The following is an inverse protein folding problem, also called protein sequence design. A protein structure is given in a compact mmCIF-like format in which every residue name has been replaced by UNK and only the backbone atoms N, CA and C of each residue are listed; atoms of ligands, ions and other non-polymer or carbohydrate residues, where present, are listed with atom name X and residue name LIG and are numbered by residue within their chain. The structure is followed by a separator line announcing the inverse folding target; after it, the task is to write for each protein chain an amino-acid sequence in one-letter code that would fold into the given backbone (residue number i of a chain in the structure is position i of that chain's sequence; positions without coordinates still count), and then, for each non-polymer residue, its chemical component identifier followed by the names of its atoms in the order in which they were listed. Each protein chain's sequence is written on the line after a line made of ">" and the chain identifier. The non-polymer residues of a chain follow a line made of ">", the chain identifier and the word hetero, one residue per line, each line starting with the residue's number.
data_IF_344504124474
#
_entry.id   IF_344504124474
#
_cell.length_a   1.000
_cell.length_b   1.000
_cell.length_c   1.000
_cell.angle_alpha   90.00
_cell.angle_beta   90.00
_cell.angle_gamma   90.00
#
_symmetry.space_group_name_H-M   'P 1'
#
loop_
_entity.id
_entity.type
_entity.pdbx_description
1 polymer ?
#
# COMPACT_ATOMS: atom_id res chain seq x y z
N UNK A 1 27.23 -40.86 -27.34
CA UNK A 1 26.73 -40.02 -28.16
C UNK A 1 25.35 -39.25 -27.57
N UNK A 2 24.99 -38.13 -27.55
CA UNK A 2 24.08 -37.52 -26.77
C UNK A 2 23.19 -38.22 -27.61
N UNK A 3 21.64 -38.80 -27.08
CA UNK A 3 20.42 -38.88 -27.56
C UNK A 3 19.36 -38.24 -28.52
N UNK A 4 19.29 -37.30 -27.52
CA UNK A 4 18.63 -35.79 -27.75
C UNK A 4 19.44 -34.25 -27.31
N UNK A 5 19.31 -33.71 -28.26
CA UNK A 5 20.32 -32.54 -28.40
C UNK A 5 18.85 -31.12 -28.10
N UNK A 6 17.86 -31.57 -27.86
CA UNK A 6 16.97 -30.27 -27.25
C UNK A 6 17.04 -29.20 -26.86
N UNK A 7 17.64 -29.78 -25.21
CA UNK A 7 17.32 -28.64 -24.44
C UNK A 7 18.99 -28.02 -24.52
N UNK A 8 19.90 -28.14 -25.49
CA UNK A 8 21.22 -28.02 -25.57
C UNK A 8 20.79 -26.67 -26.65
N UNK A 9 19.77 -27.50 -27.53
CA UNK A 9 19.84 -26.18 -28.62
C UNK A 9 18.92 -25.15 -28.42
N UNK A 10 18.20 -25.27 -27.06
CA UNK A 10 17.16 -24.37 -26.65
C UNK A 10 18.02 -23.25 -25.82
N UNK A 11 19.22 -24.09 -25.57
CA UNK A 11 19.90 -22.95 -24.92
C UNK A 11 21.34 -22.16 -25.51
N UNK A 12 21.22 -23.09 -26.76
CA UNK A 12 22.34 -22.35 -27.70
C UNK A 12 23.68 -22.75 -27.72
N UNK A 13 24.14 -23.94 -27.05
CA UNK A 13 25.33 -24.62 -26.79
C UNK A 13 25.28 -26.19 -27.41
N UNK A 14 26.80 -26.25 -27.52
CA UNK A 14 26.94 -27.79 -27.76
C UNK A 14 26.85 -28.46 -26.70
N UNK A 15 26.64 -30.35 -26.98
CA UNK A 15 26.40 -31.19 -26.58
C UNK A 15 27.35 -31.32 -25.24
N UNK A 16 28.89 -31.07 -25.80
CA UNK A 16 29.71 -30.62 -24.78
C UNK A 16 30.27 -29.36 -24.10
N UNK A 17 29.08 -28.49 -23.76
CA UNK A 17 29.24 -27.55 -22.88
C UNK A 17 29.64 -28.03 -21.56
N UNK A 18 30.42 -26.86 -20.80
CA UNK A 18 31.23 -26.51 -19.61
C UNK A 18 29.57 -25.87 -18.74
N UNK A 19 29.68 -26.24 -17.53
CA UNK A 19 28.67 -25.79 -16.56
C UNK A 19 28.92 -24.25 -16.70
N UNK A 20 30.29 -23.77 -16.67
CA UNK A 20 30.08 -22.48 -17.12
C UNK A 20 29.29 -21.25 -18.33
N UNK A 21 29.69 -22.29 -19.61
CA UNK A 21 28.87 -21.78 -20.42
C UNK A 21 27.60 -22.19 -20.27
N UNK A 22 26.87 -23.37 -20.11
CA UNK A 22 25.91 -23.67 -19.78
C UNK A 22 24.99 -22.40 -18.85
N UNK A 23 25.80 -21.99 -17.94
CA UNK A 23 25.07 -20.65 -16.77
C UNK A 23 25.31 -19.26 -17.58
N UNK A 24 26.75 -19.01 -18.65
CA UNK A 24 26.22 -17.99 -19.59
C UNK A 24 25.26 -17.86 -20.54
N UNK A 25 24.99 -19.11 -21.18
CA UNK A 25 23.95 -19.03 -22.31
C UNK A 25 22.63 -18.82 -21.35
N UNK A 26 22.24 -19.55 -20.14
CA UNK A 26 21.08 -19.25 -19.60
C UNK A 26 20.88 -17.93 -18.95
N UNK A 27 21.91 -16.82 -18.67
CA UNK A 27 21.73 -15.60 -18.38
C UNK A 27 21.52 -14.96 -19.48
N UNK A 28 22.50 -15.37 -20.57
CA UNK A 28 21.81 -14.34 -21.56
C UNK A 28 20.23 -14.23 -22.26
N UNK A 29 20.31 -15.56 -22.12
CA UNK A 29 18.65 -15.53 -22.82
C UNK A 29 17.70 -15.54 -21.77
N UNK A 30 18.08 -15.77 -20.57
CA UNK A 30 16.97 -14.87 -19.54
C UNK A 30 16.68 -13.80 -19.47
N UNK A 31 17.77 -12.81 -19.62
CA UNK A 31 17.40 -11.69 -19.72
C UNK A 31 16.64 -10.69 -21.21
N UNK A 32 17.18 -11.85 -21.90
CA UNK A 32 16.29 -11.73 -22.84
C UNK A 32 15.50 -11.55 -23.29
N UNK A 33 14.42 -12.73 -22.46
CA UNK A 33 13.50 -13.18 -22.41
C UNK A 33 12.28 -13.34 -21.53
N UNK A 34 13.07 -12.17 -20.44
CA UNK A 34 12.41 -12.14 -19.15
C UNK A 34 10.84 -11.66 -19.65
N UNK A 35 9.94 -11.91 -18.39
CA UNK A 35 8.60 -11.97 -18.42
C UNK A 35 7.90 -10.38 -18.71
N UNK A 36 8.74 -9.82 -17.46
CA UNK A 36 8.98 -8.52 -16.94
C UNK A 36 9.30 -7.36 -19.11
N UNK A 37 10.24 -7.69 -19.38
CA UNK A 37 10.58 -7.17 -20.87
C UNK A 37 9.79 -7.82 -21.72
N UNK A 38 9.52 -8.59 -21.75
CA UNK A 38 8.49 -9.58 -23.27
C UNK A 38 7.27 -10.32 -22.54
N UNK A 39 6.02 -10.01 -22.30
CA UNK A 39 5.26 -10.22 -21.31
C UNK A 39 4.83 -11.73 -22.36
N UNK A 40 4.97 -11.22 -23.62
CA UNK A 40 4.21 -12.50 -24.85
C UNK A 40 5.04 -13.51 -25.12
N UNK A 41 6.27 -13.73 -24.60
CA UNK A 41 7.65 -14.91 -24.84
C UNK A 41 7.87 -15.54 -23.39
N UNK A 42 6.29 -15.72 -23.01
CA UNK A 42 6.54 -16.18 -21.38
C UNK A 42 6.79 -18.02 -21.39
N UNK A 43 6.63 -18.64 -22.47
CA UNK A 43 6.91 -20.01 -22.94
C UNK A 43 8.34 -20.11 -23.12
N UNK A 44 8.75 -19.12 -24.25
CA UNK A 44 9.95 -19.60 -24.26
C UNK A 44 10.98 -19.60 -22.91
N UNK A 45 10.77 -18.20 -22.41
CA UNK A 45 11.58 -18.38 -20.90
C UNK A 45 11.34 -19.67 -19.86
N UNK A 46 9.94 -20.44 -19.92
CA UNK A 46 9.73 -21.49 -19.10
C UNK A 46 10.64 -22.72 -19.93
N UNK A 47 11.21 -22.92 -21.17
CA UNK A 47 11.84 -23.61 -21.99
C UNK A 47 12.96 -23.63 -21.40
N UNK A 48 13.89 -22.58 -21.49
CA UNK A 48 15.22 -21.62 -21.42
C UNK A 48 15.37 -22.60 -19.76
N UNK A 49 14.37 -21.98 -18.82
CA UNK A 49 14.41 -22.58 -17.68
C UNK A 49 14.40 -24.25 -17.42
N UNK A 50 13.57 -24.92 -17.40
CA UNK A 50 13.74 -26.31 -18.15
C UNK A 50 14.98 -27.00 -18.66
N UNK A 51 15.62 -26.62 -19.45
CA UNK A 51 16.74 -26.71 -20.56
C UNK A 51 17.88 -26.74 -19.56
N UNK A 52 17.91 -25.40 -18.56
CA UNK A 52 18.81 -25.25 -17.67
C UNK A 52 19.16 -26.06 -16.60
N UNK A 53 17.84 -26.18 -15.81
CA UNK A 53 17.51 -27.12 -15.23
C UNK A 53 18.00 -28.77 -14.75
N UNK A 54 17.65 -28.84 -15.84
CA UNK A 54 18.16 -30.37 -16.41
C UNK A 54 19.66 -30.52 -16.82
N UNK A 55 20.32 -29.61 -17.72
CA UNK A 55 21.56 -29.32 -17.95
C UNK A 55 22.49 -28.92 -16.58
N UNK A 56 22.40 -28.31 -15.90
CA UNK A 56 23.29 -27.86 -14.89
C UNK A 56 23.29 -29.06 -13.63
N UNK A 57 22.82 -29.86 -13.38
CA UNK A 57 22.60 -31.01 -12.74
C UNK A 57 23.24 -32.39 -13.36
N UNK A 58 24.66 -32.43 -13.13
CA UNK A 58 25.14 -33.40 -13.34
C UNK A 58 24.75 -34.93 -13.49
N UNK A 59 23.79 -35.32 -13.08
CA UNK A 59 22.80 -36.45 -12.79
C UNK A 59 22.14 -36.39 -13.97
N UNK A 60 21.10 -35.56 -13.71
CA UNK A 60 20.07 -34.78 -14.51
C UNK A 60 20.29 -34.99 -16.19
N UNK A 61 21.22 -34.11 -16.15
CA UNK A 61 22.42 -34.18 -17.26
C UNK A 61 22.77 -35.71 -17.92
N UNK A 62 23.52 -36.28 -17.10
CA UNK A 62 23.66 -37.61 -17.67
C UNK A 62 22.21 -38.72 -17.76
N UNK A 63 21.17 -38.53 -17.31
CA UNK A 63 20.59 -39.30 -17.36
C UNK A 63 19.53 -38.72 -18.88
N UNK A 64 19.84 -37.20 -18.85
CA UNK A 64 18.94 -36.54 -20.30
C UNK A 64 19.81 -37.19 -21.64
N UNK A 65 21.26 -37.11 -21.17
CA UNK A 65 22.50 -37.74 -22.35
C UNK A 65 22.11 -38.99 -22.76
N UNK A 66 21.69 -40.05 -21.85
CA UNK A 66 21.70 -41.49 -21.80
C UNK A 66 19.74 -41.44 -22.70
N UNK A 67 19.08 -41.22 -22.10
CA UNK A 67 17.66 -41.32 -22.24
C UNK A 67 16.57 -40.46 -23.02
N UNK A 68 17.62 -39.17 -23.11
CA UNK A 68 16.31 -37.93 -23.89
C UNK A 68 15.24 -37.75 -22.25
N UNK A 69 14.81 -36.63 -22.67
CA UNK A 69 13.60 -36.14 -22.40
C UNK A 69 12.56 -36.97 -21.76
N UNK A 70 12.73 -38.50 -22.17
CA UNK A 70 11.40 -39.33 -21.54
C UNK A 70 12.19 -40.05 -20.61
N UNK A 71 13.49 -39.92 -20.31
CA UNK A 71 14.27 -40.34 -18.91
C UNK A 71 14.22 -39.89 -17.83
N UNK A 72 14.37 -38.82 -18.24
CA UNK A 72 13.94 -37.38 -17.13
C UNK A 72 12.09 -37.69 -16.40
N UNK A 73 11.32 -37.76 -17.31
CA UNK A 73 9.56 -38.06 -16.88
C UNK A 73 9.69 -38.97 -16.53
N UNK A 74 10.22 -40.27 -16.27
CA UNK A 74 10.40 -41.61 -16.10
C UNK A 74 11.19 -41.69 -14.82
N UNK A 75 12.32 -41.01 -14.54
CA UNK A 75 13.17 -41.62 -13.82
C UNK A 75 13.04 -40.70 -12.56
N UNK A 76 11.93 -40.50 -12.08
CA UNK A 76 10.92 -39.89 -11.00
C UNK A 76 11.99 -39.15 -9.96
N UNK A 77 12.72 -38.31 -10.47
CA UNK A 77 13.31 -36.92 -10.19
C UNK A 77 12.64 -36.06 -10.25
N UNK A 78 11.85 -35.83 -9.54
CA UNK A 78 10.47 -34.77 -9.16
C UNK A 78 11.17 -34.33 -7.92
N UNK A 79 12.06 -33.62 -7.92
CA UNK A 79 12.77 -32.65 -6.93
C UNK A 79 11.78 -31.57 -7.26
N UNK A 80 11.31 -31.09 -6.38
CA UNK A 80 10.25 -29.89 -5.78
C UNK A 80 10.89 -28.44 -6.30
N UNK A 81 11.66 -27.93 -7.55
CA UNK A 81 11.97 -27.07 -7.54
C UNK A 81 10.11 -26.36 -8.23
N UNK A 82 10.14 -25.27 -7.49
CA UNK A 82 9.42 -24.36 -7.88
C UNK A 82 9.19 -23.42 -9.22
N UNK A 83 8.60 -22.60 -9.48
CA UNK A 83 8.57 -22.13 -10.32
C UNK A 83 9.79 -21.61 -11.10
N UNK A 84 9.71 -21.90 -12.80
CA UNK A 84 11.20 -20.99 -13.69
C UNK A 84 11.46 -19.79 -12.98
N UNK A 85 10.66 -19.08 -12.37
CA UNK A 85 10.46 -17.70 -11.28
C UNK A 85 12.09 -17.93 -9.97
N UNK A 86 11.51 -19.36 -9.79
CA UNK A 86 13.16 -19.76 -8.26
C UNK A 86 14.12 -19.56 -8.74
N UNK A 87 14.50 -20.27 -10.00
CA UNK A 87 15.34 -20.74 -10.51
C UNK A 87 16.29 -19.17 -10.88
N UNK A 88 15.24 -17.94 -11.63
CA UNK A 88 15.55 -17.14 -11.97
C UNK A 88 16.27 -16.10 -10.75
N UNK A 89 15.36 -15.94 -10.10
CA UNK A 89 15.97 -15.59 -8.19
C UNK A 89 17.42 -16.18 -7.91
N UNK A 90 17.41 -17.48 -8.10
CA UNK A 90 18.84 -18.06 -7.73
C UNK A 90 19.96 -17.49 -8.33
N UNK A 91 19.77 -16.91 -9.48
CA UNK A 91 20.74 -16.31 -10.00
C UNK A 91 20.99 -15.01 -10.74
N UNK A 92 19.69 -14.59 -10.22
CA UNK A 92 19.76 -12.57 -10.56
C UNK A 92 18.96 -11.84 -9.52
N UNK A 93 18.50 -12.47 -8.30
CA UNK A 93 18.19 -12.18 -6.61
C UNK A 93 19.63 -12.61 -5.94
N UNK A 94 20.58 -11.56 -6.37
CA UNK A 94 21.94 -10.68 -6.02
C UNK A 94 22.66 -12.33 -5.39
N UNK A 95 23.39 -12.82 -5.71
CA UNK A 95 24.52 -13.94 -5.37
C UNK A 95 24.91 -13.72 -3.94
N UNK A 96 24.73 -14.83 -3.82
CA UNK A 96 25.26 -15.34 -1.94
C UNK A 96 24.03 -15.78 -1.65
N UNK A 97 24.06 -16.76 -0.79
CA UNK A 97 23.35 -17.71 0.44
C UNK A 97 24.26 -16.65 1.31
N UNK A 98 24.08 -14.93 0.94
CA UNK A 98 23.81 -13.95 2.61
C UNK A 98 23.33 -15.04 3.72
N UNK A 99 23.94 -15.68 4.42
CA UNK A 99 22.97 -15.72 5.75
C UNK A 99 21.84 -14.08 6.00
N UNK A 100 20.61 -14.46 5.48
CA UNK A 100 19.63 -13.05 5.81
C UNK A 100 20.24 -13.07 7.04
N UNK A 101 20.95 -11.82 7.56
CA UNK A 101 21.36 -11.59 9.06
C UNK A 101 20.20 -11.72 9.54
N UNK A 102 19.72 -12.57 10.59
CA UNK A 102 18.14 -12.60 10.89
C UNK A 102 17.55 -10.71 11.55
N UNK A 103 17.28 -10.24 11.21
CA UNK A 103 16.79 -8.83 11.69
C UNK A 103 15.39 -9.36 12.71
N UNK A 104 15.77 -8.50 13.57
CA UNK A 104 14.29 -8.33 14.64
C UNK A 104 13.15 -7.87 13.70
N UNK A 105 11.97 -7.90 14.07
CA UNK A 105 10.86 -7.60 13.34
C UNK A 105 10.71 -5.75 13.28
N UNK A 106 10.71 -5.41 12.19
CA UNK A 106 10.39 -4.15 12.01
C UNK A 106 8.80 -3.35 12.85
N UNK A 107 9.15 -2.27 13.59
CA UNK A 107 8.05 -1.51 14.10
C UNK A 107 7.42 -0.55 13.58
N UNK A 108 6.02 -0.79 12.80
CA UNK A 108 5.61 0.46 11.82
C UNK A 108 4.78 1.40 12.99
N UNK A 109 5.04 2.51 12.61
CA UNK A 109 4.04 3.53 13.83
C UNK A 109 3.35 4.54 12.85
N UNK A 110 1.89 5.10 12.89
CA UNK A 110 1.27 6.06 12.24
C UNK A 110 1.53 7.29 12.91
N UNK A 111 2.10 8.72 12.20
CA UNK A 111 2.47 9.68 13.27
C UNK A 111 1.26 10.75 12.12
N UNK A 112 0.41 11.44 12.82
CA UNK A 112 -0.21 12.37 12.60
C UNK A 112 -0.20 13.89 12.70
N UNK A 113 -0.02 14.22 10.97
CA UNK A 113 0.60 15.57 10.82
C UNK A 113 -0.25 16.36 10.46
N UNK A 114 -0.29 17.57 10.58
CA UNK A 114 -1.26 18.58 9.91
C UNK A 114 -0.23 19.11 8.87
N UNK A 115 -1.31 19.52 8.13
CA UNK A 115 -1.07 20.44 6.47
C UNK A 115 0.02 21.34 6.91
N UNK A 116 -0.02 22.05 8.13
CA UNK A 116 0.91 23.46 8.35
C UNK A 116 2.26 22.32 8.71
N UNK A 117 2.01 21.16 9.85
CA UNK A 117 3.37 20.97 9.87
C UNK A 117 4.83 20.46 8.83
N UNK A 118 3.33 20.05 7.68
CA UNK A 118 4.32 19.78 5.79
C UNK A 118 4.58 20.60 5.52
N UNK A 119 3.90 21.81 5.98
CA UNK A 119 4.68 23.32 5.44
C UNK A 119 5.34 23.85 5.53
N UNK A 120 5.24 23.90 6.67
CA UNK A 120 6.82 24.48 7.56
C UNK A 120 7.75 23.66 8.06
N UNK A 121 7.73 22.32 8.17
CA UNK A 121 8.36 21.72 8.27
C UNK A 121 8.19 21.64 10.11
N UNK A 122 8.31 20.82 11.04
CA UNK A 122 8.15 20.39 12.14
C UNK A 122 8.99 19.24 12.73
N UNK A 123 9.47 19.20 14.30
CA UNK A 123 10.23 18.40 15.15
C UNK A 123 8.76 17.77 16.15
N UNK A 124 8.69 16.72 16.10
CA UNK A 124 7.65 15.99 17.03
C UNK A 124 8.45 14.70 17.73
N UNK A 125 8.33 14.54 18.61
CA UNK A 125 8.83 13.64 20.05
C UNK A 125 7.68 12.59 19.90
N UNK A 126 8.38 11.65 19.97
CA UNK A 126 7.51 9.87 19.67
C UNK A 126 7.59 9.40 20.62
N UNK A 127 7.30 8.72 21.64
CA UNK A 127 7.63 8.03 22.92
C UNK A 127 7.03 6.47 22.58
N UNK A 128 7.89 5.64 22.10
CA UNK A 128 7.80 4.30 22.02
C UNK A 128 8.09 3.40 23.11
N UNK A 129 7.29 2.45 23.01
CA UNK A 129 7.93 0.98 23.81
C UNK A 129 8.52 -0.47 22.79
N UNK A 130 9.80 -0.37 23.47
CA UNK A 130 10.25 -1.18 22.83
C UNK A 130 11.12 -2.21 23.66
N UNK A 131 11.23 -3.82 23.41
CA UNK A 131 11.92 -4.57 23.66
C UNK A 131 13.38 -4.27 23.37
N UNK A 132 13.72 -4.61 24.51
CA UNK A 132 15.31 -4.60 24.92
C UNK A 132 15.94 -5.70 25.19
N UNK A 133 17.50 -6.21 24.84
CA UNK A 133 17.60 -7.12 25.71
C UNK A 133 18.26 -6.59 26.87
N UNK A 134 17.98 -7.48 27.97
CA UNK A 134 18.41 -7.39 29.46
C UNK A 134 19.89 -7.15 29.63
N UNK A 135 19.81 -6.15 30.03
CA UNK A 135 21.87 -5.81 30.36
C UNK A 135 22.07 -6.45 32.03
N UNK A 136 20.45 -7.19 32.50
CA UNK A 136 22.05 -8.47 33.32
C UNK A 136 21.67 -9.74 32.76
N UNK A 137 22.91 -10.48 33.75
CA UNK A 137 23.44 -11.39 33.28
C UNK A 137 23.54 -11.33 31.44
N UNK A 138 23.92 -10.19 30.72
CA UNK A 138 24.54 -10.24 28.98
C UNK A 138 22.87 -10.74 28.32
N UNK A 139 21.66 -10.54 28.97
CA UNK A 139 20.26 -11.32 28.04
C UNK A 139 20.37 -12.67 28.06
N UNK A 140 20.93 -13.08 29.46
CA UNK A 140 20.91 -14.86 29.43
C UNK A 140 19.81 -15.13 29.88
N UNK A 141 19.07 -14.58 30.16
CA UNK A 141 17.62 -14.62 31.04
C UNK A 141 17.50 -14.92 32.56
N UNK A 142 18.76 -15.40 32.93
CA UNK A 142 19.63 -16.13 34.33
C UNK A 142 21.34 -16.07 34.64
N UNK A 143 21.79 -16.61 35.68
CA UNK A 143 23.19 -16.84 36.10
C UNK A 143 23.68 -17.38 35.21
N UNK A 144 24.74 -17.64 34.80
CA UNK A 144 25.32 -18.28 33.73
C UNK A 144 26.07 -19.80 34.42
N UNK A 145 25.37 -20.43 33.02
CA UNK A 145 25.21 -21.83 33.34
C UNK A 145 23.87 -22.60 34.04
N UNK A 146 22.84 -21.25 34.22
CA UNK A 146 21.92 -22.19 35.12
C UNK A 146 20.64 -21.84 33.75
N UNK A 147 20.69 -21.87 32.24
CA UNK A 147 19.93 -22.41 31.57
C UNK A 147 20.20 -23.47 30.51
N UNK A 148 18.78 -24.26 30.69
CA UNK A 148 19.59 -25.51 30.22
C UNK A 148 18.95 -25.70 28.94
N UNK A 149 18.81 -26.81 28.01
CA UNK A 149 17.73 -27.06 26.96
C UNK A 149 16.91 -27.79 27.56
N UNK A 150 15.38 -27.89 27.30
CA UNK A 150 14.10 -28.31 27.33
C UNK A 150 14.09 -29.30 27.16
N UNK A 151 13.78 -30.34 28.01
CA UNK A 151 14.04 -31.90 28.25
C UNK A 151 13.07 -32.23 27.37
N UNK A 152 11.68 -31.39 27.27
CA UNK A 152 10.81 -31.78 26.09
C UNK A 152 10.82 -31.52 25.04
N UNK A 153 11.18 -30.61 24.66
CA UNK A 153 11.35 -30.36 23.18
C UNK A 153 12.88 -30.63 22.72
N UNK A 154 14.16 -30.47 23.32
CA UNK A 154 15.46 -30.66 22.93
C UNK A 154 15.81 -29.39 22.18
N UNK A 155 15.53 -28.42 22.53
CA UNK A 155 15.58 -26.92 22.38
C UNK A 155 14.93 -26.66 21.07
N UNK A 156 14.00 -27.25 20.62
CA UNK A 156 13.39 -26.80 19.62
C UNK A 156 12.25 -26.11 19.56
N UNK A 157 11.41 -25.83 20.86
CA UNK A 157 10.24 -25.05 21.42
C UNK A 157 9.22 -25.34 21.06
N UNK A 158 9.03 -26.82 19.39
CA UNK A 158 8.15 -27.44 19.64
C UNK A 158 8.03 -28.83 19.66
N UNK A 159 6.93 -29.62 20.35
CA UNK A 159 6.08 -30.72 20.27
C UNK A 159 5.45 -31.45 18.75
N UNK A 160 6.01 -32.41 18.29
CA UNK A 160 4.52 -32.71 17.74
C UNK A 160 3.76 -33.60 18.23
N UNK A 161 2.59 -33.57 18.31
CA UNK A 161 1.63 -34.55 18.70
C UNK A 161 1.07 -35.63 17.30
N UNK A 162 0.76 -36.68 17.60
CA UNK A 162 -0.07 -37.70 16.93
C UNK A 162 -1.29 -37.94 17.05
N UNK A 163 -2.05 -37.44 16.57
CA UNK A 163 -3.80 -37.81 16.56
C UNK A 163 -4.11 -38.58 15.64
N UNK A 164 -4.61 -39.78 16.07
CA UNK A 164 -5.48 -40.61 15.46
C UNK A 164 -6.72 -40.39 15.09
N UNK A 165 -6.77 -40.26 14.06
CA UNK A 165 -8.18 -39.39 13.45
C UNK A 165 -9.04 -40.85 13.29
N UNK A 166 -8.89 -41.66 12.40
CA UNK A 166 -9.46 -43.16 12.20
C UNK A 166 -8.34 -44.45 12.04
N UNK A 167 -8.88 -45.16 11.60
CA UNK A 167 -8.05 -46.54 11.44
C UNK A 167 -7.30 -46.50 10.81
N UNK A 168 -5.96 -46.33 10.76
CA UNK A 168 -5.06 -46.19 9.90
C UNK A 168 -4.92 -44.99 9.41
N UNK A 169 -5.75 -43.60 9.93
CA UNK A 169 -4.99 -42.16 9.57
C UNK A 169 -4.63 -41.48 10.81
N UNK A 170 -3.03 -41.02 10.84
CA UNK A 170 -2.72 -40.36 11.80
C UNK A 170 -2.41 -39.20 11.21
N UNK A 171 -2.67 -37.76 11.99
CA UNK A 171 -2.48 -36.44 11.55
C UNK A 171 -1.54 -35.96 12.65
N UNK A 172 -0.12 -35.29 12.19
CA UNK A 172 0.83 -34.64 12.77
C UNK A 172 0.77 -32.98 13.25
N UNK A 173 -0.12 -33.20 14.34
CA UNK A 173 -0.02 -31.47 14.70
C UNK A 173 0.92 -31.29 15.44
N UNK A 174 2.28 -30.06 14.86
CA UNK A 174 2.81 -29.05 15.28
C UNK A 174 2.18 -28.37 16.64
N UNK A 175 2.65 -28.48 17.99
CA UNK A 175 2.15 -27.68 19.19
C UNK A 175 3.52 -26.78 19.75
N UNK A 176 3.47 -25.53 20.39
CA UNK A 176 4.23 -25.33 20.98
C UNK A 176 4.09 -25.93 22.09
N UNK A 177 5.86 -26.19 22.75
CA UNK A 177 6.07 -26.86 24.03
C UNK A 177 5.65 -26.42 25.58
N UNK A 178 4.64 -26.88 25.79
CA UNK A 178 4.03 -26.34 27.08
C UNK A 178 4.84 -26.01 27.97
N UNK A 179 6.20 -26.49 28.10
CA UNK A 179 7.12 -26.40 29.49
C UNK A 179 8.26 -24.96 29.22
N UNK A 180 8.48 -25.18 27.60
CA UNK A 180 9.25 -24.07 27.59
C UNK A 180 8.72 -22.81 26.70
N UNK A 181 7.70 -23.26 26.47
CA UNK A 181 6.31 -21.92 26.10
C UNK A 181 7.22 -21.68 24.44
N UNK A 182 7.63 -22.14 23.82
CA UNK A 182 8.25 -22.17 22.44
C UNK A 182 9.98 -21.58 22.45
N UNK A 183 10.19 -21.37 23.75
CA UNK A 183 12.11 -21.17 24.08
C UNK A 183 13.05 -21.66 23.77
N UNK A 184 12.40 -23.45 23.61
CA UNK A 184 13.45 -24.07 23.53
C UNK A 184 14.09 -24.44 25.06
N UNK A 185 14.39 -23.58 25.96
CA UNK A 185 15.48 -23.72 27.26
C UNK A 185 14.44 -23.37 28.38
N UNK A 186 15.19 -24.05 29.51
CA UNK A 186 14.44 -23.52 31.03
C UNK A 186 15.54 -23.10 31.53
N UNK A 187 14.56 -22.07 32.53
CA UNK A 187 15.52 -21.87 33.50
C UNK A 187 15.24 -22.46 35.05
N UNK A 188 16.17 -22.79 35.94
CA UNK A 188 15.25 -22.52 37.04
C UNK A 188 14.80 -21.36 38.04
N UNK A 189 14.02 -21.36 38.78
CA UNK A 189 13.20 -20.20 39.10
C UNK A 189 14.53 -19.56 40.14
N UNK A 190 14.91 -20.17 40.65
CA UNK A 190 15.74 -19.70 41.80
C UNK A 190 16.77 -19.07 41.26
N UNK A 191 17.18 -19.32 39.85
CA UNK A 191 18.31 -18.81 39.22
C UNK A 191 17.65 -17.66 37.97
N UNK A 192 16.16 -17.89 37.90
CA UNK A 192 15.92 -16.18 36.57
C UNK A 192 16.61 -15.15 37.11
N UNK A 193 16.94 -14.56 36.05
CA UNK A 193 16.78 -12.73 35.95
C UNK A 193 15.50 -12.49 36.76
N UNK A 194 15.62 -11.58 37.50
CA UNK A 194 14.22 -10.75 38.73
C UNK A 194 13.70 -9.53 37.74
N UNK A 195 14.90 -9.16 36.69
CA UNK A 195 14.11 -7.95 36.29
C UNK A 195 13.75 -8.42 34.30
N UNK A 196 13.71 -9.78 33.84
CA UNK A 196 13.08 -10.00 32.90
C UNK A 196 12.62 -11.31 32.89
N UNK A 197 12.01 -12.16 34.05
CA UNK A 197 12.01 -13.12 35.29
C UNK A 197 12.61 -14.80 33.75
N UNK A 198 13.46 -14.47 33.14
CA UNK A 198 13.87 -15.29 32.23
C UNK A 198 13.63 -14.85 31.14
N UNK A 199 12.70 -13.92 30.49
CA UNK A 199 12.44 -13.67 28.83
C UNK A 199 13.28 -13.00 28.53
N UNK A 200 14.40 -13.02 28.75
CA UNK A 200 15.89 -12.35 28.35
C UNK A 200 16.16 -10.62 27.84
N UNK A 201 14.42 -10.49 27.54
CA UNK A 201 13.80 -8.94 27.08
C UNK A 201 13.31 -8.14 27.99
N UNK A 202 13.81 -6.81 28.05
CA UNK A 202 13.08 -6.06 28.94
C UNK A 202 11.92 -4.74 27.75
N UNK A 203 10.47 -4.35 28.75
CA UNK A 203 10.10 -3.17 28.17
C UNK A 203 10.58 -2.09 28.46
N UNK A 204 11.49 -0.83 27.23
CA UNK A 204 11.81 0.01 27.63
C UNK A 204 10.95 1.26 27.01
N UNK A 205 10.88 2.37 27.39
CA UNK A 205 10.45 3.34 26.66
C UNK A 205 11.20 4.39 26.41
N UNK A 206 11.59 4.91 24.70
CA UNK A 206 12.56 5.90 24.24
C UNK A 206 11.24 6.41 23.61
N UNK A 207 11.96 7.92 23.38
CA UNK A 207 11.80 9.20 23.09
C UNK A 207 12.42 9.14 21.67
N UNK A 208 11.58 9.42 20.61
CA UNK A 208 12.21 9.55 19.60
C UNK A 208 12.13 10.97 18.90
N UNK A 209 13.00 11.94 18.30
CA UNK A 209 12.74 13.00 17.46
C UNK A 209 12.81 12.58 16.05
N UNK A 210 11.67 12.90 15.77
CA UNK A 210 10.95 12.69 14.14
C UNK A 210 11.13 14.43 13.50
N UNK A 211 11.92 14.37 12.88
CA UNK A 211 12.11 15.52 12.01
C UNK A 211 11.10 15.44 10.63
N UNK A 212 10.19 16.05 10.28
CA UNK A 212 9.04 16.04 9.53
C UNK A 212 9.76 17.39 8.62
N UNK A 213 10.41 17.21 7.64
CA UNK A 213 11.05 17.67 6.26
C UNK A 213 9.30 18.73 5.72
N UNK A 214 10.38 19.99 5.04
CA UNK A 214 9.16 20.85 4.72
C UNK A 214 8.38 20.27 2.93
N UNK A 215 7.78 20.13 2.95
CA UNK A 215 7.07 19.34 1.56
C UNK A 215 6.76 17.70 1.50
N UNK A 216 7.17 17.24 2.59
CA UNK A 216 7.04 15.46 2.76
C UNK A 216 4.92 14.97 2.45
N UNK A 217 5.10 14.43 1.94
CA UNK A 217 3.89 13.78 1.23
C UNK A 217 3.05 12.56 2.35
N UNK A 218 1.99 12.63 2.29
CA UNK A 218 1.35 11.52 3.17
C UNK A 218 1.58 9.74 2.71
N UNK A 219 1.69 9.30 3.45
CA UNK A 219 2.18 8.03 3.47
C UNK A 219 3.84 8.09 3.58
N UNK A 220 4.04 9.30 3.02
CA UNK A 220 6.12 8.95 3.49
C UNK A 220 6.48 8.39 4.89
N UNK A 221 7.39 7.41 4.82
CA UNK A 221 7.94 7.32 5.70
C UNK A 221 9.18 7.05 5.98
N UNK A 222 9.39 7.54 7.70
CA UNK A 222 10.96 8.06 7.85
C UNK A 222 11.23 6.56 8.52
N UNK A 223 12.30 6.19 8.49
CA UNK A 223 12.90 5.01 9.18
C UNK A 223 14.32 5.46 9.72
N UNK A 224 13.95 4.62 11.19
CA UNK A 224 15.31 4.61 11.91
C UNK A 224 15.59 3.73 12.53
N UNK A 225 16.97 3.41 11.98
CA UNK A 225 17.69 2.05 11.38
C UNK A 225 18.00 1.58 12.86
N UNK A 226 18.14 0.36 12.97
CA UNK A 226 18.35 -0.54 14.19
C UNK A 226 17.72 0.07 15.64
N UNK A 227 17.25 0.85 15.54
CA UNK A 227 15.92 1.44 16.68
C UNK A 227 15.01 0.60 17.20
N UNK A 228 14.64 -1.15 16.64
CA UNK A 228 13.43 -1.21 16.49
C UNK A 228 13.66 -2.25 17.70
N UNK A 229 12.66 -3.23 17.90
CA UNK A 229 12.75 -4.35 19.06
C UNK A 229 14.12 -4.82 19.16
N UNK A 230 14.80 -5.44 20.29
CA UNK A 230 16.04 -6.01 20.49
C UNK A 230 15.46 -8.05 20.64
N UNK A 231 15.82 -8.44 20.11
CA UNK A 231 15.73 -10.29 20.23
C UNK A 231 17.21 -10.47 20.54
N UNK A 232 17.23 -12.04 21.52
CA UNK A 232 18.55 -12.46 21.76
C UNK A 232 19.16 -13.02 20.59
N UNK A 233 20.22 -13.10 19.68
CA UNK A 233 20.74 -13.30 18.78
C UNK A 233 20.38 -13.30 17.15
N UNK A 234 19.58 -12.18 17.53
CA UNK A 234 19.29 -11.16 16.25
C UNK A 234 19.47 -9.82 16.00
N UNK A 235 19.83 -9.33 15.15
CA UNK A 235 20.22 -8.04 15.52
C UNK A 235 18.98 -6.69 15.05
N UNK A 236 18.56 -5.37 15.53
CA UNK A 236 17.79 -4.88 16.18
C UNK A 236 16.64 -4.68 14.45
N UNK A 237 15.65 -4.54 14.43
CA UNK A 237 14.90 -4.36 13.39
C UNK A 237 15.26 -2.52 13.05
N UNK A 238 14.26 -2.03 12.50
CA UNK A 238 14.05 -0.64 11.98
C UNK A 238 13.05 -0.32 12.62
N UNK A 239 12.55 1.22 13.34
CA UNK A 239 11.17 1.68 13.96
C UNK A 239 10.83 2.38 12.30
N UNK A 240 9.72 2.17 11.81
CA UNK A 240 9.03 3.17 10.41
C UNK A 240 8.16 3.56 10.67
N UNK A 241 8.10 5.07 10.87
CA UNK A 241 7.42 6.33 10.75
C UNK A 241 6.14 6.34 9.23
N UNK A 242 5.36 6.24 8.82
CA UNK A 242 4.43 6.28 8.47
C UNK A 242 3.74 8.27 8.71
N UNK A 243 3.73 9.15 7.91
CA UNK A 243 3.12 10.11 8.31
C UNK A 243 1.89 9.98 7.49
N UNK A 244 0.74 10.19 8.54
CA UNK A 244 -0.49 10.69 8.10
C UNK A 244 -0.93 11.79 8.60
N UNK A 245 -1.53 12.00 7.30
CA UNK A 245 -2.27 13.83 7.02
C UNK A 245 -3.39 13.91 7.35
N UNK A 246 -3.53 14.36 8.47
CA UNK A 246 -5.19 15.17 8.51
C UNK A 246 -5.89 15.84 7.62
N UNK A 247 -6.93 16.14 7.75
CA UNK A 247 -8.10 16.62 6.49
C UNK A 247 -7.92 18.26 7.65
N UNK A 248 -7.44 19.04 6.46
CA UNK A 248 -7.82 20.37 6.80
C UNK A 248 -9.03 21.32 6.52
N UNK A 249 -9.40 22.35 7.56
CA UNK A 249 -10.52 22.63 7.19
C UNK A 249 -10.85 23.59 5.68
N UNK A 250 -9.93 24.06 5.33
CA UNK A 250 -10.25 25.39 4.23
C UNK A 250 -9.10 24.78 2.43
N UNK A 251 -8.14 24.01 2.94
CA UNK A 251 -7.06 23.28 1.84
C UNK A 251 -7.41 22.24 1.96
N UNK A 252 -6.86 21.60 0.49
CA UNK A 252 -7.21 19.80 0.42
C UNK A 252 -5.76 20.04 -0.86
N UNK A 253 -4.96 19.19 -0.46
CA UNK A 253 -3.62 19.38 -0.96
C UNK A 253 -3.66 18.23 -1.90
N UNK A 254 -3.19 18.25 -3.22
CA UNK A 254 -2.99 17.32 -3.97
C UNK A 254 -1.93 17.10 -5.04
N UNK A 255 -0.83 16.23 -4.44
CA UNK A 255 0.47 16.48 -5.27
C UNK A 255 1.31 18.13 -4.18
N UNK A 256 1.36 18.71 -5.05
CA UNK A 256 2.27 20.08 -4.40
C UNK A 256 1.11 21.38 -4.56
N UNK A 257 0.30 21.23 -4.99
CA UNK A 257 -0.94 22.18 -5.12
C UNK A 257 -1.76 22.29 -3.75
N UNK A 258 -2.58 23.26 -3.33
CA UNK A 258 -3.43 23.56 -2.64
C UNK A 258 -4.68 23.69 -3.54
N UNK A 259 -5.96 23.55 -2.75
CA UNK A 259 -6.99 23.53 -3.44
C UNK A 259 -7.77 24.18 -2.48
N UNK A 260 -8.56 24.74 -2.74
CA UNK A 260 -9.67 25.60 -1.79
C UNK A 260 -11.24 26.30 -2.38
N UNK A 261 -12.24 26.38 -1.65
CA UNK A 261 -13.31 27.06 -2.40
C UNK A 261 -13.23 28.32 -1.72
N UNK A 262 -13.67 29.38 -2.49
CA UNK A 262 -14.25 30.68 -1.90
C UNK A 262 -15.10 30.97 -2.35
N UNK A 263 -16.10 31.33 -1.49
CA UNK A 263 -17.94 32.15 -1.79
C UNK A 263 -17.27 33.50 -1.72
N UNK A 264 -17.98 33.58 -2.90
CA UNK A 264 -18.09 35.41 -3.49
C UNK A 264 -19.35 35.75 -3.72
N UNK A 265 -19.78 36.93 -3.06
CA UNK A 265 -21.55 37.80 -3.68
C UNK A 265 -21.19 38.10 -5.04
N UNK A 266 -22.96 37.59 -5.58
CA UNK A 266 -22.71 38.27 -6.83
C UNK A 266 -22.15 39.50 -7.47
N UNK A 267 -21.85 40.73 -6.55
CA UNK A 267 -21.54 42.34 -6.77
C UNK A 267 -20.17 41.66 -6.84
N UNK A 268 -19.41 40.98 -6.11
CA UNK A 268 -18.05 41.20 -6.01
C UNK A 268 -17.39 40.41 -7.32
N UNK A 269 -18.55 39.34 -7.87
CA UNK A 269 -18.36 38.25 -9.06
C UNK A 269 -18.51 39.77 -10.10
N UNK A 270 -18.67 40.23 -10.32
CA UNK A 270 -19.43 41.44 -11.31
C UNK A 270 -18.56 42.36 -11.42
N UNK A 271 -17.92 43.32 -9.91
CA UNK A 271 -17.41 44.33 -9.90
C UNK A 271 -16.02 43.85 -9.32
N UNK A 272 -15.57 43.15 -9.11
CA UNK A 272 -14.16 42.94 -8.50
C UNK A 272 -14.43 43.09 -7.02
N UNK A 273 -12.71 42.42 -6.84
CA UNK A 273 -13.40 42.31 -5.28
C UNK A 273 -11.73 42.34 -4.52
N UNK A 274 -11.05 42.22 -3.45
CA UNK A 274 -9.88 42.07 -2.62
C UNK A 274 -10.60 41.02 -1.35
N UNK A 275 -9.82 40.00 -1.54
CA UNK A 275 -9.89 38.92 -0.49
C UNK A 275 -8.76 38.95 0.50
N UNK A 276 -8.74 38.32 1.59
CA UNK A 276 -7.66 38.36 2.82
C UNK A 276 -7.38 36.65 2.16
N UNK A 277 -6.71 36.06 2.20
CA UNK A 277 -6.46 34.36 2.65
C UNK A 277 -5.01 34.18 3.44
N UNK A 278 -5.53 33.47 4.43
CA UNK A 278 -4.18 32.96 5.72
C UNK A 278 -3.86 31.95 5.08
N UNK A 279 -2.43 31.80 5.18
CA UNK A 279 -1.65 30.59 4.66
C UNK A 279 -1.41 29.77 5.71
N UNK A 280 -0.82 29.00 5.50
CA UNK A 280 -0.59 27.78 5.92
C UNK A 280 0.92 28.60 7.08
N UNK A 281 1.81 29.44 6.79
CA UNK A 281 2.67 29.80 7.40
C UNK A 281 2.52 30.82 8.27
N UNK A 282 0.89 31.30 8.95
CA UNK A 282 0.25 32.11 9.43
C UNK A 282 0.62 33.74 8.81
N UNK A 283 0.89 33.59 7.34
CA UNK A 283 0.68 35.07 6.60
C UNK A 283 -0.49 35.53 5.89
N UNK A 284 -0.80 36.64 5.91
CA UNK A 284 -2.13 37.07 4.87
C UNK A 284 -1.64 37.07 3.18
N UNK A 285 -2.37 36.85 2.46
CA UNK A 285 -2.25 37.00 0.86
C UNK A 285 -3.50 37.80 0.89
N UNK A 286 -3.63 38.60 -0.37
CA UNK A 286 -4.83 39.45 -0.72
C UNK A 286 -4.80 39.06 -2.15
N UNK A 287 -6.12 38.17 -3.00
CA UNK A 287 -6.68 38.21 -3.80
C UNK A 287 -6.79 39.22 -4.28
N UNK A 288 -6.97 40.01 -5.58
CA UNK A 288 -7.39 41.06 -6.26
C UNK A 288 -8.30 40.20 -7.61
N UNK A 289 -9.31 40.55 -7.60
CA UNK A 289 -9.63 40.42 -8.99
C UNK A 289 -10.26 42.48 -9.62
N UNK A 290 -9.69 42.64 -10.56
CA UNK A 290 -10.16 43.54 -11.14
C UNK A 290 -11.93 43.94 -11.51
N UNK A 291 -12.39 45.20 -11.56
CA UNK A 291 -13.44 45.85 -12.24
C UNK A 291 -13.14 45.08 -13.61
N UNK A 292 -14.50 44.23 -14.19
CA UNK A 292 -14.49 43.88 -15.45
C UNK A 292 -13.97 42.68 -15.69
N UNK A 293 -13.31 42.18 -14.78
CA UNK A 293 -12.75 40.60 -14.62
C UNK A 293 -14.13 39.86 -13.97
N UNK A 294 -14.93 39.25 -14.75
CA UNK A 294 -16.23 38.49 -14.22
C UNK A 294 -15.72 37.52 -13.54
N UNK A 295 -16.00 36.30 -12.21
CA UNK A 295 -15.74 35.48 -12.16
C UNK A 295 -17.14 34.77 -12.41
N UNK A 296 -17.35 33.42 -13.15
CA UNK A 296 -18.43 32.73 -12.87
C UNK A 296 -18.65 31.65 -11.66
N UNK A 297 -19.78 30.96 -11.70
CA UNK A 297 -19.91 30.20 -10.43
C UNK A 297 -19.21 29.15 -11.21
N UNK A 298 -18.09 28.13 -10.31
CA UNK A 298 -17.52 26.92 -10.62
C UNK A 298 -16.30 27.43 -11.54
N UNK A 299 -16.43 28.70 -12.00
CA UNK A 299 -14.59 28.64 -12.19
C UNK A 299 -13.63 29.12 -11.01
N UNK A 300 -12.45 28.33 -11.80
CA UNK A 300 -11.14 27.76 -11.26
C UNK A 300 -10.13 28.73 -11.84
N UNK A 301 -9.41 29.48 -10.78
CA UNK A 301 -8.07 30.53 -10.99
C UNK A 301 -6.99 29.66 -9.90
N UNK A 302 -5.63 30.20 -10.53
CA UNK A 302 -4.60 29.87 -9.71
C UNK A 302 -4.08 31.13 -9.24
N UNK A 303 -3.23 30.82 -8.18
CA UNK A 303 -2.14 32.08 -7.55
C UNK A 303 -0.93 30.93 -7.94
N UNK A 304 -0.10 31.58 -8.50
CA UNK A 304 1.30 31.23 -8.57
C UNK A 304 1.92 30.82 -7.20
N UNK A 305 3.11 30.02 -6.93
CA UNK A 305 4.01 29.39 -6.04
C UNK A 305 3.19 29.72 -4.35
N UNK A 306 2.28 29.78 -4.70
CA UNK A 306 1.33 29.55 -2.65
C UNK A 306 1.12 28.31 -2.83
N UNK A 307 1.09 26.86 -3.37
CA UNK A 307 1.45 25.66 -2.86
C UNK A 307 1.95 25.31 -1.70
N UNK A 308 2.09 23.85 -1.75
CA UNK A 308 2.88 23.08 -0.94
C UNK A 308 4.64 23.56 -1.14
N UNK A 309 5.36 23.43 -0.09
CA UNK A 309 6.84 23.70 -1.29
C UNK A 309 7.17 21.74 -0.99
N UNK A 310 7.95 22.07 -2.31
CA UNK A 310 8.43 20.68 -3.24
C UNK A 310 9.70 20.22 -2.23
N UNK A 311 9.36 18.57 -1.65
CA UNK A 311 10.29 18.02 -0.76
C UNK A 311 11.76 18.12 -1.48
N UNK A 312 12.46 18.13 -0.73
CA UNK A 312 13.96 18.17 -0.93
C UNK A 312 14.60 19.79 -1.71
N UNK A 313 13.03 20.75 -2.43
CA UNK A 313 13.36 21.61 -3.12
C UNK A 313 12.22 22.72 -2.35
N UNK A 314 12.48 23.07 -1.17
CA UNK A 314 11.45 24.05 -0.11
C UNK A 314 11.47 25.58 -0.81
N UNK A 315 12.10 26.20 -1.33
CA UNK A 315 12.38 27.25 -1.93
C UNK A 315 11.34 27.68 -3.23
N UNK A 316 11.14 26.35 -3.63
CA UNK A 316 9.93 25.91 -5.06
C UNK A 316 8.08 25.33 -4.70
N UNK A 317 7.57 25.89 -4.50
CA UNK A 317 6.58 25.82 -4.41
C UNK A 317 5.35 25.65 -5.51
N UNK A 318 4.15 24.58 -5.23
CA UNK A 318 3.17 24.20 -6.17
C UNK A 318 2.22 25.88 -6.24
N UNK A 319 1.36 25.40 -6.35
CA UNK A 319 0.29 26.48 -6.78
C UNK A 319 -1.17 26.51 -5.93
N UNK A 320 -1.56 27.40 -5.33
CA UNK A 320 -2.91 27.91 -4.85
C UNK A 320 -3.98 27.79 -5.69
N UNK A 321 -4.96 26.88 -6.22
CA UNK A 321 -5.92 26.72 -6.90
C UNK A 321 -7.08 27.09 -6.07
N UNK A 322 -7.99 27.90 -6.85
CA UNK A 322 -9.11 28.42 -6.00
C UNK A 322 -10.49 28.23 -6.95
N UNK A 323 -11.18 27.13 -6.37
CA UNK A 323 -12.42 27.43 -7.42
C UNK A 323 -13.64 28.50 -6.15
N UNK A 324 -14.11 29.13 -7.52
CA UNK A 324 -14.99 30.54 -7.06
C UNK A 324 -16.50 29.74 -6.68
N UNK A 325 -17.02 29.77 -5.75
CA UNK A 325 -18.89 29.78 -5.64
C UNK A 325 -19.22 31.19 -5.60
N UNK A 326 -19.97 31.30 -6.57
CA UNK A 326 -20.73 32.75 -6.64
C UNK A 326 -21.94 32.94 -5.77
N UNK A 327 -22.66 33.32 -4.71
CA UNK A 327 -23.41 33.30 -3.97
C UNK A 327 -24.57 34.50 -4.72
N UNK A 328 -25.90 34.04 -5.04
CA UNK A 328 -27.14 35.02 -5.44
C UNK A 328 -27.94 35.61 -4.12
N UNK A 329 -28.30 36.43 -3.66
CA UNK A 329 -28.89 37.08 -3.30
C UNK A 329 -29.76 36.19 -2.91
N UNK A 330 -30.92 36.66 -1.74
CA UNK A 330 -32.54 35.76 -1.86
C UNK A 330 -33.52 36.14 -2.73
N UNK A 331 -34.52 35.85 -2.87
CA UNK A 331 -35.64 36.31 -3.54
C UNK A 331 -36.55 37.21 -2.90
N UNK A 332 -36.69 37.91 -3.85
CA UNK A 332 -37.08 39.30 -3.26
C UNK A 332 -36.37 40.24 -3.37
N UNK A 333 -35.08 40.53 -3.38
CA UNK A 333 -34.36 41.30 -2.71
C UNK A 333 -34.13 42.69 -3.14
N UNK A 334 -34.67 42.86 -4.45
CA UNK A 334 -35.03 43.94 -5.03
C UNK A 334 -36.64 44.08 -5.14
N UNK A 335 -36.75 45.51 -5.12
CA UNK A 335 -38.11 45.94 -5.61
C UNK A 335 -38.56 46.05 -7.28
N UNK A 336 -39.61 45.67 -8.00
CA UNK A 336 -39.95 45.84 -9.35
C UNK A 336 -39.12 46.85 -10.21
N UNK A 337 -38.72 48.01 -9.24
CA UNK A 337 -38.07 49.11 -10.07
C UNK A 337 -36.66 49.13 -10.26
N UNK A 338 -35.95 48.18 -9.56
CA UNK A 338 -34.65 48.75 -9.19
C UNK A 338 -34.27 47.14 -10.25
N UNK A 339 -35.06 46.17 -9.93
CA UNK A 339 -35.07 45.22 -11.21
C UNK A 339 -34.72 45.61 -12.39
N UNK A 340 -36.37 46.22 -13.07
CA UNK A 340 -36.04 46.87 -14.27
C UNK A 340 -34.70 47.84 -14.90
N UNK A 341 -34.22 48.34 -13.89
CA UNK A 341 -33.15 49.06 -13.94
C UNK A 341 -31.50 48.06 -13.66
N UNK A 342 -31.73 47.34 -13.63
CA UNK A 342 -30.88 45.69 -13.67
C UNK A 342 -31.07 45.18 -14.92
N UNK A 343 -32.42 45.16 -15.40
CA UNK A 343 -32.36 44.55 -16.62
C UNK A 343 -31.68 45.30 -17.45
N UNK A 344 -31.40 46.78 -17.53
CA UNK A 344 -31.23 47.83 -18.72
C UNK A 344 -29.14 47.65 -18.39
N UNK A 345 -28.49 47.36 -17.27
CA UNK A 345 -27.38 47.49 -17.01
C UNK A 345 -26.59 45.73 -17.70
N UNK A 346 -27.60 45.29 -17.49
CA UNK A 346 -27.49 43.82 -18.33
C UNK A 346 -27.67 43.75 -19.41
N UNK A 347 -26.57 42.21 -20.33
CA UNK A 347 -26.86 42.59 -21.79
C UNK A 347 -28.21 42.07 -21.96
N UNK A 348 -29.11 42.24 -23.12
CA UNK A 348 -30.01 42.17 -23.17
C UNK A 348 -30.69 40.37 -23.40
N UNK A 349 -31.89 40.11 -23.01
CA UNK A 349 -32.65 38.76 -22.78
C UNK A 349 -32.57 38.43 -24.79
N UNK A 350 -32.24 37.32 -25.27
CA UNK A 350 -33.32 36.79 -26.63
C UNK A 350 -34.50 36.72 -25.94
N UNK A 351 -35.30 38.03 -27.34
CA UNK A 351 -36.11 37.83 -27.51
C UNK A 351 -36.63 36.35 -27.83
N UNK A 352 -37.91 35.79 -27.52
CA UNK A 352 -38.29 34.29 -27.98
C UNK A 352 -40.17 34.87 -28.96
N UNK A 353 -39.97 34.30 -29.85
CA UNK A 353 -41.39 34.48 -30.74
C UNK A 353 -42.41 34.02 -30.10
N UNK A 354 -43.07 34.18 -29.05
CA UNK A 354 -44.42 32.84 -28.78
C UNK A 354 -45.27 33.14 -29.81
N UNK A 355 -45.35 31.51 -30.14
CA UNK A 355 -46.22 30.95 -31.15
C UNK A 355 -47.64 30.53 -30.32
N UNK A 356 -48.92 30.17 -31.34
CA UNK A 356 -49.74 29.81 -30.52
C UNK A 356 -50.00 28.27 -30.36
N UNK A 357 -49.12 27.74 -30.10
CA UNK A 357 -48.85 26.36 -30.45
C UNK A 357 -47.63 25.85 -29.31
N UNK A 358 -47.59 26.81 -28.23
CA UNK A 358 -45.90 27.24 -27.18
C UNK A 358 -46.95 26.71 -25.73
N UNK A 359 -46.97 25.93 -25.26
CA UNK A 359 -47.64 25.32 -23.95
C UNK A 359 -46.87 26.33 -22.42
N UNK A 360 -47.25 27.16 -21.96
CA UNK A 360 -46.41 28.26 -20.45
C UNK A 360 -46.84 26.84 -19.80
N UNK A 361 -45.22 27.14 -19.14
CA UNK A 361 -45.15 26.10 -17.90
C UNK A 361 -44.46 26.80 -17.17
N UNK A 362 -45.02 26.54 -15.56
CA UNK A 362 -44.25 27.40 -14.25
C UNK A 362 -42.93 26.20 -14.14
N UNK A 363 -41.58 26.95 -13.96
CA UNK A 363 -40.55 26.03 -13.15
C UNK A 363 -40.83 25.52 -11.66
N UNK A 364 -40.86 24.90 -11.12
CA UNK A 364 -40.63 24.54 -9.44
C UNK A 364 -39.75 23.77 -9.41
N UNK A 365 -39.16 24.08 -7.94
CA UNK A 365 -38.23 23.49 -7.72
C UNK A 365 -38.43 21.68 -7.65
N UNK A 366 -37.35 21.27 -8.17
CA UNK A 366 -37.07 19.81 -7.82
C UNK A 366 -36.77 19.23 -6.80
N UNK A 367 -37.75 18.33 -6.50
CA UNK A 367 -37.33 17.47 -5.15
C UNK A 367 -36.69 15.91 -5.44
N UNK A 368 -35.86 15.58 -5.09
CA UNK A 368 -35.32 14.14 -5.60
C UNK A 368 -35.82 13.40 -4.97
N UNK A 369 -36.71 13.64 -3.66
CA UNK A 369 -37.45 12.62 -2.81
C UNK A 369 -39.08 12.42 -3.65
N UNK A 370 -39.27 12.97 -4.26
CA UNK A 370 -40.53 12.65 -4.71
C UNK A 370 -40.63 11.35 -5.79
N UNK A 371 -39.11 11.88 -6.64
CA UNK A 371 -39.25 10.54 -7.64
C UNK A 371 -38.70 9.24 -7.03
N UNK A 372 -38.28 9.03 -6.21
CA UNK A 372 -38.68 7.95 -5.22
C UNK A 372 -39.91 7.59 -4.93
N UNK A 373 -40.65 7.84 -4.67
CA UNK A 373 -42.23 7.87 -4.25
C UNK A 373 -42.50 6.98 -5.84
N UNK A 374 -42.77 7.99 -6.70
CA UNK A 374 -43.13 7.69 -7.89
C UNK A 374 -42.44 5.79 -8.65
N UNK A 375 -40.84 5.74 -8.37
CA UNK A 375 -40.58 4.78 -8.77
C UNK A 375 -41.15 3.27 -7.83
N UNK A 376 -41.76 3.35 -6.46
CA UNK A 376 -42.09 2.55 -5.46
C UNK A 376 -43.42 2.63 -5.62
N UNK A 377 -43.74 3.31 -6.15
CA UNK A 377 -45.38 3.25 -6.61
C UNK A 377 -46.16 2.69 -7.75
N UNK A 378 -44.76 2.44 -8.69
CA UNK A 378 -44.90 1.92 -10.03
C UNK A 378 -44.96 0.21 -9.91
N UNK A 379 -44.50 -0.43 -9.47
CA UNK A 379 -44.08 -1.10 -9.40
C UNK A 379 -45.40 -2.73 -8.63
N UNK A 380 -46.33 -2.25 -8.62
CA UNK A 380 -47.01 -2.83 -7.41
C UNK A 380 -48.35 -3.60 -7.91
N UNK A 381 -48.09 -3.52 -9.60
CA UNK A 381 -49.42 -4.10 -9.69
C UNK A 381 -49.05 -5.08 -11.21
N UNK A 382 -48.50 -6.48 -11.21
CA UNK A 382 -48.70 -7.46 -12.35
C UNK A 382 -47.89 -8.53 -11.91
N UNK A 383 -48.73 -9.68 -10.43
CA UNK A 383 -48.46 -11.11 -11.12
C UNK A 383 -48.93 -11.67 -10.07
N UNK A 384 -50.05 -12.06 -10.10
CA UNK A 384 -50.81 -13.08 -10.29
C UNK A 384 -50.41 -14.07 -11.35
N UNK A 385 -50.08 -15.32 -10.76
CA UNK A 385 -50.52 -16.43 -10.73
C UNK A 385 -49.33 -17.45 -11.55
N UNK A 386 -49.14 -18.83 -10.59
CA UNK A 386 -48.36 -20.35 -10.79
C UNK A 386 -47.39 -20.23 -10.17
N UNK A 387 -47.57 -21.11 -8.93
CA UNK A 387 -46.92 -22.09 -8.13
C UNK A 387 -46.82 -23.42 -9.11
N UNK A 388 -44.95 -24.85 -9.22
CA UNK A 388 -45.45 -24.72 -8.04
C UNK A 388 -43.89 -25.57 -7.28
N UNK A 389 -43.97 -25.52 -5.83
CA UNK A 389 -43.03 -26.66 -5.26
C UNK A 389 -41.87 -27.10 -5.36
N UNK A 390 -40.98 -26.83 -5.19
CA UNK A 390 -40.10 -27.34 -4.72
C UNK A 390 -38.66 -27.10 -3.74
N UNK A 391 -38.89 -27.17 -2.71
CA UNK A 391 -37.97 -27.26 -1.31
C UNK A 391 -36.59 -28.14 -1.33
N UNK A 392 -35.51 -27.17 -0.77
CA UNK A 392 -34.30 -27.83 -0.15
C UNK A 392 -33.77 -26.86 0.95
N UNK A 393 -33.90 -27.02 1.96
CA UNK A 393 -33.52 -26.68 3.32
C UNK A 393 -31.88 -26.98 3.13
N UNK A 394 -30.67 -26.08 3.29
CA UNK A 394 -29.76 -26.65 3.99
C UNK A 394 -29.13 -25.70 5.10
N UNK A 395 -29.58 -26.32 6.75
CA UNK A 395 -28.47 -25.90 7.56
C UNK A 395 -27.21 -26.30 7.69
N UNK A 396 -26.51 -25.45 7.72
CA UNK A 396 -25.38 -25.25 8.13
C UNK A 396 -24.92 -24.89 9.72
N UNK A 397 -24.41 -25.51 10.85
CA UNK A 397 -23.97 -25.39 12.01
C UNK A 397 -22.40 -24.72 11.88
#
# INVERSE_FOLDING_TARGET
>A
MVKETTYYDVLGVKPNATQEELKEAYRKLALKYHPDKNPNEGEKFKQISQAYEVLSDAKKRELYDKGGEQAIKEGGAGGDFGSPMDIFDMFFGGGGRMQRERRGKNVVHQLSVTLEDLYNGATRKLALQKNVICDKYEGRGGKKGAVECCPNCRGTGMQIRIHQIGPGMVQQIQSVCMECQGHGERISPKDRCKSCNGRKIVREKKILEVHIDKGMKDGQEITFHGEGGQEPGLEPGDIIIVLDQKDHAVFTRRGEDLFMCMDIQLVEALCGFQKPISTLDNQTIVITSHPGQIVKHGDIKCVLNEGMPIYRRPYEKGHLIIEFKVNFPENGFLSPDTLSLLEKLLPERKEVEETDEMDQVELVDFDPNQERRHHYNGEAYEDDEHHPRGGVQCQTS
#
